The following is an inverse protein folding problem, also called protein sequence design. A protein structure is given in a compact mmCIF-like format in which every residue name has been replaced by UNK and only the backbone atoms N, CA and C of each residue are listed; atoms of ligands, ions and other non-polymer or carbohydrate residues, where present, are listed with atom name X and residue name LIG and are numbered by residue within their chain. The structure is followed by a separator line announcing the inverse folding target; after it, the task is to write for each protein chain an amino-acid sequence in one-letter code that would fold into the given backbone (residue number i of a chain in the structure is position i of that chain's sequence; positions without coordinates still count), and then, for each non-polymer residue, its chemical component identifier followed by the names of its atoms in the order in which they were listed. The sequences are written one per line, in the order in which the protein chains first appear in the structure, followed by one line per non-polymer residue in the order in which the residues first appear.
data_IF_608519908067
#
_entry.id   IF_608519908067
#
_cell.length_a   1.000
_cell.length_b   1.000
_cell.length_c   1.000
_cell.angle_alpha   90.00
_cell.angle_beta   90.00
_cell.angle_gamma   90.00
#
_symmetry.space_group_name_H-M   'P 1'
#
loop_
_entity.id
_entity.type
_entity.pdbx_description
1 polymer ?
#
# COMPACT_ATOMS: atom_id res chain seq x y z
N UNK A 1 -12.41 1.40 4.98
CA UNK A 1 -11.28 0.19 5.05
C UNK A 1 -10.65 0.47 6.16
N UNK A 2 -9.84 -0.37 7.07
CA UNK A 2 -8.75 -0.49 8.15
C UNK A 2 -7.21 -0.54 7.43
N UNK A 3 -6.67 -0.44 8.37
CA UNK A 3 -5.28 -0.77 8.39
C UNK A 3 -4.76 -2.02 7.93
N UNK A 4 -5.84 -3.18 9.13
CA UNK A 4 -5.73 -4.17 8.94
C UNK A 4 -6.05 -5.04 8.01
N UNK A 5 -7.45 -4.54 7.21
CA UNK A 5 -7.97 -5.08 6.29
C UNK A 5 -7.11 -4.95 4.97
N UNK A 6 -6.56 -3.66 5.04
CA UNK A 6 -5.36 -3.31 3.72
C UNK A 6 -3.96 -4.25 3.89
N UNK A 7 -3.91 -4.48 4.83
CA UNK A 7 -2.50 -5.77 5.60
C UNK A 7 -2.73 -7.17 5.23
N UNK A 8 -3.99 -6.91 5.66
CA UNK A 8 -4.40 -8.67 5.12
C UNK A 8 -4.24 -8.82 3.38
N UNK A 9 -5.44 -7.90 3.27
CA UNK A 9 -5.36 -8.08 1.25
C UNK A 9 -3.66 -7.95 0.67
N UNK A 10 -3.36 -7.02 1.25
CA UNK A 10 -1.67 -7.11 0.81
C UNK A 10 -0.44 -8.60 0.95
N UNK A 11 -0.74 -8.50 1.88
CA UNK A 11 -0.05 -9.85 2.30
C UNK A 11 0.66 -11.09 1.76
N UNK A 12 -0.20 -11.15 0.38
CA UNK A 12 0.48 -12.39 -0.02
C UNK A 12 1.40 -12.00 -1.71
N UNK A 13 0.13 -10.79 -1.66
CA UNK A 13 1.22 -9.99 -3.17
C UNK A 13 2.57 -9.43 -2.76
N UNK A 14 2.48 -8.91 -1.51
CA UNK A 14 3.33 -8.65 -0.93
C UNK A 14 4.73 -9.42 -0.61
N UNK A 15 4.44 -10.41 -0.40
CA UNK A 15 5.56 -11.60 -0.16
C UNK A 15 6.04 -12.10 -1.28
N UNK A 16 4.98 -12.35 -2.31
CA UNK A 16 5.45 -12.94 -3.41
C UNK A 16 6.68 -11.85 -4.23
N UNK A 17 6.01 -10.55 -4.14
CA UNK A 17 7.23 -9.73 -4.78
C UNK A 17 7.97 -9.18 -3.95
N UNK A 18 8.30 -9.47 -2.72
CA UNK A 18 9.43 -9.65 -2.01
C UNK A 18 10.60 -10.56 -2.91
N UNK A 19 9.80 -11.99 -2.59
CA UNK A 19 10.77 -13.06 -3.44
C UNK A 19 11.18 -12.95 -4.77
N UNK A 20 9.94 -12.34 -5.60
CA UNK A 20 10.63 -12.38 -7.39
C UNK A 20 11.44 -10.41 -6.98
N UNK A 21 11.65 -9.84 -6.34
CA UNK A 21 12.71 -8.91 -6.01
C UNK A 21 13.64 -9.61 -5.88
N UNK A 22 14.05 -10.48 -4.57
CA UNK A 22 15.32 -10.59 -3.95
C UNK A 22 15.89 -11.61 -5.04
N UNK A 23 15.33 -12.72 -5.13
CA UNK A 23 15.64 -14.14 -5.85
C UNK A 23 15.47 -14.13 -7.70
N UNK A 24 15.10 -12.74 -8.33
CA UNK A 24 15.25 -12.51 -9.72
C UNK A 24 16.34 -12.49 -9.90
N UNK A 25 17.15 -12.41 -11.13
CA UNK A 25 18.38 -11.92 -11.92
C UNK A 25 18.32 -10.57 -12.08
N UNK A 26 19.28 -9.86 -11.31
CA UNK A 26 19.23 -8.33 -12.16
C UNK A 26 18.93 -8.04 -13.34
N UNK A 27 18.08 -6.91 -13.60
CA UNK A 27 17.53 -6.53 -14.74
C UNK A 27 16.81 -7.36 -15.75
N UNK A 28 15.99 -8.78 -15.36
CA UNK A 28 15.08 -9.50 -16.13
C UNK A 28 13.58 -8.66 -16.07
N UNK A 29 12.94 -9.21 -16.72
CA UNK A 29 11.44 -9.07 -16.92
C UNK A 29 10.65 -9.12 -15.59
N UNK A 30 11.25 -10.13 -14.73
CA UNK A 30 10.60 -10.61 -13.37
C UNK A 30 10.98 -9.53 -12.56
N UNK A 31 12.60 -9.53 -12.39
CA UNK A 31 12.14 -8.43 -11.52
C UNK A 31 11.75 -6.84 -11.73
N UNK A 32 11.78 -6.53 -12.78
CA UNK A 32 10.90 -5.12 -13.36
C UNK A 32 9.56 -5.40 -12.66
N UNK A 33 8.94 -6.43 -12.91
CA UNK A 33 7.74 -6.82 -12.82
C UNK A 33 7.33 -6.81 -11.39
N UNK A 34 8.23 -7.25 -10.30
CA UNK A 34 8.41 -7.36 -9.15
C UNK A 34 8.28 -5.78 -8.58
N UNK A 35 9.58 -5.14 -9.26
CA UNK A 35 9.40 -3.19 -8.92
C UNK A 35 8.18 -2.50 -9.22
N UNK A 36 7.78 -2.87 -10.70
CA UNK A 36 6.19 -2.47 -11.12
C UNK A 36 5.02 -2.91 -9.79
N UNK A 37 4.75 -3.52 -9.39
CA UNK A 37 3.70 -4.40 -8.16
C UNK A 37 4.68 -3.47 -7.24
N UNK A 38 5.80 -3.74 -6.43
CA UNK A 38 6.12 -2.65 -5.24
C UNK A 38 5.38 -1.47 -5.14
N UNK A 39 6.53 -0.74 -5.98
CA UNK A 39 5.43 1.05 -6.79
C UNK A 39 3.89 0.90 -6.99
N UNK A 40 3.52 -0.15 -7.51
CA UNK A 40 1.87 -0.07 -7.23
C UNK A 40 1.29 0.10 -5.37
N UNK A 41 1.96 -1.05 -4.97
CA UNK A 41 1.58 -1.33 -3.56
C UNK A 41 2.06 -0.07 -2.88
N UNK A 42 3.23 0.91 -2.41
CA UNK A 42 3.49 1.67 -2.12
C UNK A 42 2.47 2.97 -2.30
N UNK A 43 2.18 3.22 -3.87
CA UNK A 43 0.97 4.23 -4.40
C UNK A 43 -0.55 3.79 -3.68
N UNK A 44 -0.67 2.78 -3.63
CA UNK A 44 -2.20 2.16 -3.15
C UNK A 44 -2.08 2.84 -1.40
N UNK A 45 -0.74 2.69 -0.80
CA UNK A 45 -1.18 3.30 0.32
C UNK A 45 -0.99 4.93 0.79
N UNK A 46 -0.14 5.45 -0.16
CA UNK A 46 -0.87 7.04 0.04
C UNK A 46 -1.24 7.24 -0.83
N UNK A 47 -2.39 6.57 -1.40
CA UNK A 47 -4.01 7.16 -1.54
C UNK A 47 -4.92 6.89 -0.21
N UNK A 48 -4.16 5.58 0.32
CA UNK A 48 -5.37 5.13 1.57
C UNK A 48 -4.80 6.10 2.34
N UNK A 49 -3.68 6.40 2.73
CA UNK A 49 -3.79 7.25 3.80
C UNK A 49 -3.77 8.50 3.82
N UNK A 50 -4.01 9.03 2.97
CA UNK A 50 -4.10 10.88 1.95
C UNK A 50 -5.54 10.81 2.52
N UNK A 51 -6.40 9.44 2.30
CA UNK A 51 -7.69 9.62 2.34
C UNK A 51 -8.48 9.49 4.12
N UNK A 52 -7.39 8.39 4.69
CA UNK A 52 -7.87 8.64 6.00
C UNK A 52 -7.04 9.86 6.82
N UNK A 53 -6.63 10.16 6.37
CA UNK A 53 -6.08 12.17 7.23
C UNK A 53 -7.48 12.78 6.86
N UNK A 54 -7.94 12.60 5.50
CA UNK A 54 -8.74 13.08 5.34
C UNK A 54 -9.69 13.56 6.27
N UNK A 55 -10.30 11.99 6.42
CA UNK A 55 -11.68 11.72 7.13
C UNK A 55 -11.60 11.72 8.55
N UNK A 56 -10.51 11.82 9.05
CA UNK A 56 -9.78 12.05 10.61
C UNK A 56 -9.97 13.87 10.58
N UNK A 57 -9.69 14.18 9.42
CA UNK A 57 -9.56 16.06 10.22
C UNK A 57 -11.30 16.22 9.79
N UNK A 58 -11.81 15.60 9.13
CA UNK A 58 -13.65 15.85 8.90
C UNK A 58 -14.45 15.68 10.48
N UNK A 59 -13.72 14.45 10.62
CA UNK A 59 -14.04 13.95 11.90
C UNK A 59 -14.06 15.42 12.98
N UNK A 60 -12.94 15.38 13.10
CA UNK A 60 -12.64 16.82 14.56
C UNK A 60 -12.99 17.86 14.02
N UNK A 61 -13.00 18.08 13.24
CA UNK A 61 -13.89 19.39 12.79
C UNK A 61 -16.01 19.58 13.51
N UNK A 62 -16.11 18.16 12.86
CA UNK A 62 -17.28 17.80 13.77
C UNK A 62 -17.75 17.67 15.09
N UNK A 63 -16.73 17.25 15.74
CA UNK A 63 -16.82 17.33 17.04
C UNK A 63 -16.48 18.39 17.63
N UNK A 64 -15.64 19.48 17.48
CA UNK A 64 -15.42 20.76 17.95
C UNK A 64 -16.97 21.66 17.45
N UNK A 65 -17.76 21.43 16.68
CA UNK A 65 -19.03 22.07 16.26
C UNK A 65 -20.02 21.71 17.06
N UNK A 66 -19.72 20.68 17.99
CA UNK A 66 -20.82 20.09 19.05
C UNK A 66 -20.77 20.57 20.51
#
# INVERSE_FOLDING_TARGET
MTIDSRCQEQKNIADKMFMDFKYTKPGSDAQLKALKTLSFLIGMWGDFLSHEERRMASALTLESSS
#
